data_IF_542827304406
#
_entry.id   IF_542827304406
#
_cell.length_a   1.000
_cell.length_b   1.000
_cell.length_c   1.000
_cell.angle_alpha   90.00
_cell.angle_beta   90.00
_cell.angle_gamma   90.00
#
_symmetry.space_group_name_H-M   'P 1'
#
loop_
_entity.id
_entity.type
_entity.pdbx_description
1 polymer ?
#
# COMPACT_ATOMS: atom_id res chain seq x y z
N UNK A 1 3.73 -0.20 6.80
CA UNK A 1 3.13 -0.39 4.97
C UNK A 1 4.46 -0.31 4.09
N UNK A 2 5.26 0.98 3.93
CA UNK A 2 6.25 1.59 2.82
C UNK A 2 7.44 -0.02 2.91
N UNK A 3 7.53 -0.20 4.26
CA UNK A 3 8.93 -1.43 4.06
C UNK A 3 10.43 -1.01 4.67
N UNK A 4 10.65 -1.71 5.84
CA UNK A 4 11.88 -0.86 6.57
C UNK A 4 12.93 -2.18 6.65
N UNK A 5 12.46 -3.23 6.70
CA UNK A 5 12.97 -4.76 6.50
C UNK A 5 14.40 -4.56 6.26
N UNK A 6 15.57 -4.94 6.70
CA UNK A 6 16.70 -4.54 6.32
C UNK A 6 17.56 -3.53 5.80
N UNK A 7 17.06 -2.61 6.61
CA UNK A 7 17.26 -0.70 6.09
C UNK A 7 18.15 -0.83 7.46
N UNK A 8 19.46 -0.69 7.19
CA UNK A 8 20.60 -0.10 8.01
C UNK A 8 21.13 0.91 7.45
N UNK A 9 21.71 2.28 8.51
CA UNK A 9 22.01 3.60 8.03
C UNK A 9 21.47 4.21 6.33
N UNK A 10 20.22 4.25 6.10
CA UNK A 10 19.61 4.19 5.30
C UNK A 10 19.94 3.53 3.70
N UNK A 11 20.31 2.27 3.87
CA UNK A 11 20.83 1.25 3.03
C UNK A 11 20.26 -0.13 3.05
N UNK A 12 19.09 -0.64 2.28
CA UNK A 12 18.77 -1.68 2.72
C UNK A 12 19.54 -2.77 1.86
N UNK A 13 19.78 -4.45 2.95
CA UNK A 13 20.85 -5.13 2.75
C UNK A 13 20.59 -6.15 1.58
N UNK A 14 19.45 -5.66 0.61
CA UNK A 14 19.11 -6.55 -0.28
C UNK A 14 18.14 -7.96 -0.22
N UNK A 15 18.46 -8.36 1.19
CA UNK A 15 18.18 -10.12 1.15
C UNK A 15 16.38 -9.84 1.81
N UNK A 16 15.81 -10.67 0.54
CA UNK A 16 14.56 -11.29 0.30
C UNK A 16 14.04 -12.55 0.81
N UNK A 17 13.43 -12.39 1.87
CA UNK A 17 12.80 -13.78 1.92
C UNK A 17 12.28 -14.57 0.80
N UNK A 18 12.11 -15.91 1.63
CA UNK A 18 11.14 -16.41 0.64
C UNK A 18 10.18 -16.48 0.39
N UNK A 19 9.18 -15.86 1.47
CA UNK A 19 7.71 -15.98 0.94
C UNK A 19 7.50 -14.32 0.16
N UNK A 20 8.83 -13.61 -0.14
CA UNK A 20 8.77 -11.94 -0.67
C UNK A 20 9.43 -12.19 -2.20
N UNK A 21 9.40 -13.64 -2.71
CA UNK A 21 10.22 -13.70 -3.89
C UNK A 21 9.61 -13.12 -5.45
N UNK A 22 9.68 -12.78 -6.06
CA UNK A 22 9.21 -12.17 -7.60
C UNK A 22 8.10 -13.59 -7.59
N UNK A 23 6.90 -13.26 -8.44
CA UNK A 23 6.27 -14.03 -9.21
C UNK A 23 5.65 -13.27 -10.54
N UNK A 24 6.02 -14.16 -11.89
CA UNK A 24 5.09 -13.78 -12.83
C UNK A 24 4.01 -13.05 -13.12
N UNK A 25 3.13 -13.84 -11.87
CA UNK A 25 2.28 -12.96 -11.82
C UNK A 25 1.66 -12.54 -10.82
N UNK A 26 2.41 -11.77 -10.11
CA UNK A 26 2.23 -10.45 -9.33
C UNK A 26 2.87 -9.30 -9.78
N UNK A 27 2.19 -8.18 -10.28
CA UNK A 27 2.76 -7.10 -10.81
C UNK A 27 2.21 -5.48 -9.63
N UNK A 28 3.53 -4.56 -10.14
CA UNK A 28 3.15 -3.60 -8.96
C UNK A 28 2.93 -2.11 -9.88
N UNK A 29 2.17 -1.38 -9.56
CA UNK A 29 1.88 0.31 -10.11
C UNK A 29 2.80 0.74 -10.16
N UNK A 30 3.87 1.23 -11.00
CA UNK A 30 5.07 2.24 -10.83
C UNK A 30 4.99 3.82 -10.22
N UNK A 31 5.33 4.51 -9.54
CA UNK A 31 5.09 6.17 -9.80
C UNK A 31 4.73 6.69 -10.98
N UNK A 32 5.12 5.98 -11.90
CA UNK A 32 4.77 6.59 -13.70
C UNK A 32 3.60 5.69 -13.81
N UNK A 33 2.92 5.05 -13.13
CA UNK A 33 1.51 4.83 -13.71
C UNK A 33 1.49 3.52 -14.67
N UNK A 34 2.80 3.00 -14.96
CA UNK A 34 3.15 1.39 -15.37
C UNK A 34 3.14 0.44 -14.48
N UNK A 35 2.07 -0.73 -15.29
CA UNK A 35 2.72 -1.83 -14.18
C UNK A 35 3.88 -2.85 -14.75
N UNK A 36 4.40 -3.22 -13.91
CA UNK A 36 5.43 -4.32 -14.16
C UNK A 36 5.76 -5.23 -13.07
N UNK A 37 6.82 -5.77 -13.23
CA UNK A 37 7.05 -7.22 -11.85
C UNK A 37 7.59 -6.67 -10.92
N UNK A 38 6.61 -7.13 -9.76
CA UNK A 38 6.74 -6.79 -8.42
C UNK A 38 8.11 -7.48 -7.68
N UNK A 39 8.87 -6.02 -7.09
CA UNK A 39 9.81 -6.60 -6.08
C UNK A 39 9.97 -5.64 -5.09
N UNK A 40 10.35 -6.08 -4.16
CA UNK A 40 11.08 -5.43 -3.19
C UNK A 40 11.80 -4.38 -3.22
N UNK A 41 12.22 -3.44 -2.58
CA UNK A 41 11.30 -2.42 -2.04
C UNK A 41 10.09 -1.75 -2.68
N UNK A 42 9.06 -2.58 -2.49
CA UNK A 42 7.41 -2.11 -3.52
C UNK A 42 7.71 -0.65 -3.18
N UNK A 43 8.17 0.52 -2.67
CA UNK A 43 7.87 1.91 -2.44
C UNK A 43 8.64 2.98 -2.35
N UNK A 44 9.92 1.74 -3.75
CA UNK A 44 11.27 2.70 -3.69
C UNK A 44 11.24 4.14 -4.59
N UNK A 45 10.05 3.96 -5.25
CA UNK A 45 9.91 5.26 -6.60
C UNK A 45 8.40 5.93 -5.40
N UNK A 46 7.57 5.10 -4.53
CA UNK A 46 7.32 5.98 -3.92
C UNK A 46 7.39 6.87 -2.98
N UNK A 47 8.23 6.27 -1.62
CA UNK A 47 8.34 6.86 -0.35
C UNK A 47 9.81 7.07 -0.57
N UNK A 48 10.05 8.26 -1.37
CA UNK A 48 11.20 8.69 -2.26
C UNK A 48 12.14 9.46 -0.99
N UNK A 49 11.89 9.68 0.10
CA UNK A 49 12.23 10.61 1.25
C UNK A 49 12.85 9.55 2.19
N UNK A 50 12.55 8.07 1.84
CA UNK A 50 13.17 7.94 2.77
C UNK A 50 13.74 6.12 2.03
N UNK A 51 14.71 5.37 3.04
CA UNK A 51 14.96 4.15 1.91
C UNK A 51 14.57 3.31 2.61
N UNK A 52 13.71 2.61 1.62
CA UNK A 52 12.90 1.41 1.69
C UNK A 52 13.51 0.25 1.66
N UNK A 53 12.88 -0.66 2.74
CA UNK A 53 13.51 -1.97 2.28
C UNK A 53 12.01 -3.06 2.52
N UNK A 54 11.91 -4.29 2.56
CA UNK A 54 11.02 -5.41 2.66
C UNK A 54 10.05 -4.34 3.16
N UNK A 55 8.65 -4.69 3.14
CA UNK A 55 7.18 -4.84 3.22
C UNK A 55 6.39 -6.36 3.23
N UNK A 56 5.45 -5.73 3.61
CA UNK A 56 4.29 -6.92 3.66
C UNK A 56 3.63 -7.27 2.16
N UNK A 57 4.24 -6.83 1.46
CA UNK A 57 3.49 -6.60 0.10
C UNK A 57 3.60 -7.90 -0.16
N UNK A 58 4.97 -8.54 -0.91
CA UNK A 58 5.19 -9.74 -1.58
C UNK A 58 4.90 -10.52 -1.27
N UNK A 59 4.86 -10.86 0.48
CA UNK A 59 4.50 -12.10 1.11
C UNK A 59 2.82 -12.46 1.31
N UNK A 60 2.07 -11.21 1.19
CA UNK A 60 0.63 -11.30 1.20
C UNK A 60 0.54 -11.64 -0.04
N UNK A 61 0.73 -10.99 -1.24
CA UNK A 61 0.90 -11.14 -2.79
C UNK A 61 0.74 -12.42 -2.98
N UNK A 62 1.98 -13.56 -2.36
CA UNK A 62 2.29 -14.90 -2.64
C UNK A 62 1.54 -16.06 -1.84
N UNK A 63 1.59 -15.40 -0.77
CA UNK A 63 0.23 -16.13 0.21
C UNK A 63 -0.98 -16.31 -0.37
N UNK A 64 -1.98 -15.04 -0.86
CA UNK A 64 -2.78 -14.75 -1.65
C UNK A 64 -3.26 -15.82 -3.06
N UNK A 65 -1.76 -15.91 -3.66
CA UNK A 65 -1.54 -16.25 -4.96
C UNK A 65 -1.61 -18.00 -4.48
N UNK A 66 -0.65 -18.76 -4.28
CA UNK A 66 -0.81 -19.85 -2.96
C UNK A 66 -1.94 -20.70 -3.22
N UNK A 67 -2.93 -19.56 -2.31
CA UNK A 67 -4.17 -20.20 -1.81
C UNK A 67 -5.76 -19.64 -3.36
N UNK A 68 -5.21 -19.04 -4.12
CA UNK A 68 -6.18 -18.59 -5.23
C UNK A 68 -5.54 -20.39 -5.60
N UNK A 69 -4.40 -21.12 -5.99
CA UNK A 69 -3.88 -21.89 -6.79
C UNK A 69 -3.39 -22.14 -7.71
N UNK A 70 -2.84 -20.89 -8.09
CA UNK A 70 -2.11 -20.88 -9.30
C UNK A 70 -3.06 -20.32 -10.88
N UNK A 71 -4.11 -19.92 -10.58
CA UNK A 71 -5.02 -19.30 -11.66
C UNK A 71 -4.03 -18.45 -12.38
N UNK A 72 -4.76 -18.00 -13.83
CA UNK A 72 -3.94 -17.19 -14.52
C UNK A 72 -3.88 -15.79 -14.18
N UNK A 73 -4.73 -15.66 -13.46
CA UNK A 73 -5.66 -13.76 -13.36
C UNK A 73 -4.04 -13.33 -12.80
N UNK A 74 -3.63 -12.39 -13.14
CA UNK A 74 -2.54 -11.34 -12.15
C UNK A 74 -2.92 -10.77 -10.87
N UNK A 75 -1.90 -10.65 -10.32
CA UNK A 75 -2.45 -9.65 -8.55
C UNK A 75 -1.41 -8.35 -9.12
N UNK A 76 -2.46 -7.18 -8.82
CA UNK A 76 -1.63 -5.79 -8.77
C UNK A 76 -1.13 -5.67 -7.56
N UNK A 77 0.02 -5.20 -7.06
CA UNK A 77 -0.05 -4.24 -6.29
C UNK A 77 -0.26 -2.88 -6.35
N UNK A 78 -0.87 -1.83 -5.48
CA UNK A 78 -0.75 -0.53 -5.59
C UNK A 78 -0.43 -0.11 -4.61
N UNK A 79 1.01 0.47 -4.55
CA UNK A 79 2.00 1.24 -3.83
C UNK A 79 1.64 2.66 -3.39
N UNK A 80 1.48 3.27 -1.89
CA UNK A 80 0.91 4.18 -1.83
C UNK A 80 1.81 4.55 -0.72
N UNK A 81 2.12 4.04 -0.04
CA UNK A 81 2.52 4.51 1.72
C UNK A 81 3.88 5.47 1.65
N UNK A 82 3.58 6.13 2.46
CA UNK A 82 4.71 6.82 2.77
C UNK A 82 4.90 7.32 4.42
N UNK A 83 6.16 7.01 4.55
CA UNK A 83 6.23 6.96 5.81
C UNK A 83 6.22 8.48 6.91
N UNK A 84 6.35 7.70 8.11
CA UNK A 84 6.07 9.13 9.00
C UNK A 84 5.21 10.17 8.85
N UNK A 85 4.10 9.52 8.59
CA UNK A 85 3.22 10.40 8.07
C UNK A 85 1.50 10.52 9.05
N UNK A 86 1.44 11.17 9.51
CA UNK A 86 0.35 10.73 10.35
C UNK A 86 -1.28 11.26 10.07
N UNK A 87 -2.37 10.12 10.64
CA UNK A 87 -3.51 10.27 9.68
C UNK A 87 -4.40 11.32 9.10
N UNK A 88 -3.98 12.66 9.90
CA UNK A 88 -3.85 13.75 9.66
C UNK A 88 -3.83 13.96 8.13
N UNK A 89 -2.52 13.77 7.73
CA UNK A 89 -1.99 14.12 5.81
C UNK A 89 -2.65 12.93 4.75
N UNK A 90 -3.54 12.11 5.68
CA UNK A 90 -4.54 11.04 4.58
C UNK A 90 -6.44 11.51 4.45
N UNK A 91 -6.32 12.98 5.30
CA UNK A 91 -7.61 13.51 5.21
C UNK A 91 -8.13 13.56 3.63
N UNK A 92 -9.26 13.58 3.32
CA UNK A 92 -10.08 13.88 1.79
C UNK A 92 -9.62 15.27 1.44
N UNK A 93 -8.64 15.44 0.31
CA UNK A 93 -7.89 16.68 0.02
C UNK A 93 -6.82 16.76 0.11
N UNK A 94 -6.54 16.12 0.54
CA UNK A 94 -4.56 15.99 1.22
C UNK A 94 -3.88 15.60 0.18
N UNK A 95 -2.48 16.04 -0.18
CA UNK A 95 -1.57 15.33 -1.23
C UNK A 95 -1.58 14.00 -1.33
N UNK A 96 -1.60 13.18 0.31
CA UNK A 96 -1.31 11.91 0.03
C UNK A 96 -2.56 10.71 -0.41
N UNK A 97 -4.17 11.74 0.44
CA UNK A 97 -5.06 11.13 -0.13
C UNK A 97 -5.49 10.62 -1.29
N UNK A 98 -5.00 12.24 -2.15
CA UNK A 98 -5.80 12.48 -3.26
C UNK A 98 -5.08 11.92 -4.25
N UNK A 99 -3.29 11.13 -4.14
CA UNK A 99 -2.34 10.45 -5.03
C UNK A 99 -2.95 9.42 -5.04
N UNK A 100 -3.11 8.80 -3.75
CA UNK A 100 -3.87 7.04 -3.41
C UNK A 100 -5.33 7.08 -4.04
N UNK A 101 -5.76 7.86 -4.05
CA UNK A 101 -7.43 7.25 -5.20
C UNK A 101 -6.97 7.39 -6.52
N UNK A 102 -5.87 8.71 -7.14
CA UNK A 102 -5.45 8.46 -8.29
C UNK A 102 -4.56 7.59 -8.52
N UNK A 103 -3.82 6.84 -8.07
CA UNK A 103 -3.14 5.48 -8.29
C UNK A 103 -4.19 4.52 -8.54
N UNK A 104 -4.71 4.28 -7.54
CA UNK A 104 -6.25 3.03 -7.39
C UNK A 104 -6.92 2.96 -8.73
N UNK A 105 -7.36 4.47 -9.61
CA UNK A 105 -8.42 4.57 -10.56
C UNK A 105 -7.92 4.22 -11.38
N UNK A 106 -6.17 4.50 -11.67
CA UNK A 106 -5.13 4.38 -12.78
C UNK A 106 -4.87 3.11 -12.77
N UNK A 107 -5.18 2.33 -11.69
CA UNK A 107 -4.83 0.91 -11.22
C UNK A 107 -5.80 -0.18 -12.50
N UNK A 108 -6.88 0.61 -12.21
CA UNK A 108 -7.93 -0.54 -13.12
C UNK A 108 -8.66 0.34 -14.48
N UNK A 109 -8.32 1.51 -14.52
CA UNK A 109 -8.82 2.53 -15.91
C UNK A 109 -8.09 1.50 -17.50
N UNK A 110 -7.42 1.13 -17.31
CA UNK A 110 -6.88 0.77 -18.48
C UNK A 110 -6.16 -1.03 -18.57
N UNK A 111 -7.36 -1.59 -17.10
CA UNK A 111 -7.10 -3.02 -17.43
C UNK A 111 -8.64 -3.61 -16.97
N UNK A 112 -8.62 -4.61 -17.13
CA UNK A 112 -10.09 -5.37 -16.20
C UNK A 112 -10.11 -5.57 -15.13
N UNK A 113 -9.18 -5.01 -14.19
CA UNK A 113 -8.86 -5.48 -12.90
C UNK A 113 -10.05 -4.72 -11.66
N UNK A 114 -10.15 -5.38 -10.82
CA UNK A 114 -10.87 -4.88 -9.96
C UNK A 114 -9.77 -5.05 -8.18
N UNK A 115 -10.09 -3.70 -7.56
CA UNK A 115 -9.65 -3.25 -6.47
C UNK A 115 -10.12 -4.40 -5.81
N UNK A 116 -9.53 -5.55 -4.67
CA UNK A 116 -10.06 -6.45 -3.88
C UNK A 116 -10.66 -5.90 -2.81
N UNK A 117 -9.30 -5.40 -2.11
CA UNK A 117 -8.86 -4.85 -0.59
C UNK A 117 -7.84 -3.31 -0.48
N UNK A 118 -7.77 -2.92 0.60
CA UNK A 118 -6.90 -1.87 0.57
C UNK A 118 -6.04 -2.55 2.23
N UNK A 119 -4.96 -2.70 1.99
CA UNK A 119 -4.14 -2.91 3.12
C UNK A 119 -3.55 -1.49 3.69
N UNK A 120 -4.10 -1.02 4.97
CA UNK A 120 -3.83 -0.30 5.70
C UNK A 120 -2.79 -0.21 7.09
N UNK A 121 -1.66 0.11 6.61
CA UNK A 121 -0.91 -0.26 8.00
C UNK A 121 -0.06 1.09 8.61
N UNK A 122 -0.64 2.09 8.87
CA UNK A 122 -0.08 3.28 9.77
C UNK A 122 -0.74 3.64 11.40
N UNK A 123 -0.57 4.08 11.96
CA UNK A 123 -0.93 5.13 13.25
C UNK A 123 0.59 5.24 14.12
N UNK A 124 1.70 4.66 14.15
CA UNK A 124 2.62 5.34 14.88
C UNK A 124 2.90 6.98 15.11
N UNK A 125 2.70 7.58 13.96
CA UNK A 125 2.80 8.81 13.93
C UNK A 125 1.70 9.56 14.83
N UNK A 126 0.90 8.89 15.22
CA UNK A 126 -0.45 9.71 15.97
C UNK A 126 -0.39 9.00 17.56
N UNK A 127 0.49 8.58 17.83
CA UNK A 127 1.03 8.16 19.04
C UNK A 127 1.61 8.85 20.29
N UNK A 128 2.28 10.49 19.64
CA UNK A 128 3.58 11.03 20.63
C UNK A 128 2.34 12.02 21.15
N UNK A 129 0.69 12.27 21.18
CA UNK A 129 -0.02 13.28 21.80
C UNK A 129 -1.45 12.15 22.12
N UNK A 130 -1.44 12.47 23.31
CA UNK A 130 -3.08 11.54 23.87
C UNK A 130 -4.33 12.13 23.27
N UNK A 131 -4.52 13.55 22.52
CA UNK A 131 -5.16 13.92 21.53
C UNK A 131 -4.94 13.53 20.20
N UNK A 132 -4.10 13.21 19.90
CA UNK A 132 -4.20 12.57 18.33
C UNK A 132 -4.52 10.90 18.34
N UNK A 133 -4.30 10.28 19.52
CA UNK A 133 -4.37 8.75 19.69
C UNK A 133 -5.98 9.18 19.67
N UNK A 134 -6.14 9.45 20.76
CA UNK A 134 -7.47 9.59 21.09
C UNK A 134 -8.94 9.61 20.16
N UNK A 135 -8.14 10.85 19.16
CA UNK A 135 -8.51 10.98 17.43
C UNK A 135 -8.52 10.15 16.40
N UNK A 136 -7.89 9.40 17.17
CA UNK A 136 -7.04 7.74 15.88
C UNK A 136 -8.59 7.79 15.46
N UNK A 137 -9.45 6.84 15.89
CA UNK A 137 -10.38 5.94 15.87
C UNK A 137 -11.48 6.45 14.80
N UNK A 138 -11.88 7.88 14.96
CA UNK A 138 -12.86 8.22 14.70
C UNK A 138 -12.27 8.92 13.17
N UNK A 139 -10.48 9.35 13.13
CA UNK A 139 -10.05 9.68 11.63
C UNK A 139 -9.89 8.73 10.91
N UNK A 140 -9.57 7.46 11.52
CA UNK A 140 -9.82 5.74 10.68
C UNK A 140 -11.18 5.87 9.95
N UNK A 141 -12.16 5.94 10.93
CA UNK A 141 -13.65 5.85 10.36
C UNK A 141 -13.67 6.35 9.11
N UNK A 142 -13.53 8.19 9.40
CA UNK A 142 -13.77 9.17 8.29
C UNK A 142 -13.10 8.75 7.21
N UNK A 143 -11.45 8.17 7.18
CA UNK A 143 -10.64 7.74 6.15
C UNK A 143 -11.49 6.81 5.06
N UNK A 144 -12.07 5.57 6.17
CA UNK A 144 -12.68 4.71 5.42
C UNK A 144 -14.17 4.83 5.06
N UNK A 145 -14.54 5.72 5.26
CA UNK A 145 -15.71 6.22 4.05
C UNK A 145 -15.30 7.40 3.15
N UNK A 146 -14.44 7.75 3.31
CA UNK A 146 -13.96 8.82 2.18
C UNK A 146 -13.48 8.26 0.99
N UNK A 147 -12.84 7.30 1.37
CA UNK A 147 -12.51 6.16 0.33
C UNK A 147 -13.25 5.20 0.00
N UNK A 148 -14.31 4.56 0.39
CA UNK A 148 -15.47 3.73 -0.37
C UNK A 148 -16.27 4.97 -1.18
N UNK A 149 -17.12 5.90 -0.93
CA UNK A 149 -17.26 7.18 -1.51
C UNK A 149 -16.42 7.48 -2.57
N UNK A 150 -15.12 7.88 -2.60
CA UNK A 150 -14.48 7.91 -3.79
C UNK A 150 -14.01 7.53 -4.65
N UNK A 151 -13.91 6.10 -4.47
CA UNK A 151 -13.72 5.10 -5.49
C UNK A 151 -15.20 4.19 -6.09
N UNK A 152 -16.09 4.50 -5.27
CA UNK A 152 -17.36 4.11 -5.81
C UNK A 152 -17.25 2.54 -5.14
N UNK A 153 -16.47 2.49 -4.16
CA UNK A 153 -16.80 0.59 -3.46
C UNK A 153 -17.87 1.01 -2.11
N UNK A 154 -18.84 0.81 -1.77
CA UNK A 154 -19.30 0.73 -0.58
C UNK A 154 -18.80 -0.14 0.30
N UNK A 155 -18.79 -1.51 -0.03
CA UNK A 155 -18.15 -2.75 0.41
C UNK A 155 -16.75 -2.94 0.38
N UNK A 156 -16.10 -2.06 -0.28
CA UNK A 156 -14.42 -2.65 -0.52
C UNK A 156 -13.68 -2.65 1.39
N UNK A 157 -13.52 -3.85 1.28
CA UNK A 157 -12.13 -4.68 2.28
C UNK A 157 -11.38 -3.69 2.65
N UNK A 158 -11.30 -3.32 4.20
CA UNK A 158 -10.10 -2.53 4.65
C UNK A 158 -9.37 -2.93 5.57
N UNK A 159 -8.23 -3.95 5.56
CA UNK A 159 -7.60 -4.63 6.13
C UNK A 159 -6.77 -3.58 7.26
N UNK A 160 -6.45 -3.61 8.46
CA UNK A 160 -5.73 -2.65 9.19
C UNK A 160 -5.46 -3.89 10.15
#
# INVERSE_FOLDING_TARGET
MAGRGGVHHHHWDGVVPLDSQPHASIIRLSANLHWEPAREPLHHDIDVRKACGVGPGMSFANAVKDHLGGGGECLGLVPCAVGGTAIKEWERGQHLYDNMLKRSKESVEKTKGEIKALLWYQGESDTPSYHTAEAYKENMERLIHNVREDLGLPSLPIIQ
#
